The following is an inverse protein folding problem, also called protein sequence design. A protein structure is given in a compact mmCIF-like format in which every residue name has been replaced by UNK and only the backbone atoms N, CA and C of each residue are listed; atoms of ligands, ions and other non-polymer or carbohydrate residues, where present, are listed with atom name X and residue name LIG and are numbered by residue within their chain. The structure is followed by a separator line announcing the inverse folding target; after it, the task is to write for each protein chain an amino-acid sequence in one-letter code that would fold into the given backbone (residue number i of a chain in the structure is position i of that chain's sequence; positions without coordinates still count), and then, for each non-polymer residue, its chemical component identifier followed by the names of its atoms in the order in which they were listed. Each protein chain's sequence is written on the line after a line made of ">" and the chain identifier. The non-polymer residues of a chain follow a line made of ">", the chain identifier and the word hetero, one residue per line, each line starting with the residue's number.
data_IF_238403845115
#
_entry.id   IF_238403845115
#
_cell.length_a   1.000
_cell.length_b   1.000
_cell.length_c   1.000
_cell.angle_alpha   90.00
_cell.angle_beta   90.00
_cell.angle_gamma   90.00
#
_symmetry.space_group_name_H-M   'P 1'
#
loop_
_entity.id
_entity.type
_entity.pdbx_description
1 polymer ?
#
# COMPACT_ATOMS: atom_id res chain seq x y z
N UNK A 1 -44.10 -61.98 -13.67
CA UNK A 1 -42.52 -61.55 -14.36
C UNK A 1 -42.97 -60.50 -15.17
N UNK A 2 -43.67 -59.53 -15.69
CA UNK A 2 -43.89 -58.82 -16.66
C UNK A 2 -42.97 -57.57 -15.71
N UNK A 3 -43.44 -57.32 -14.27
CA UNK A 3 -43.31 -56.07 -13.20
C UNK A 3 -41.99 -56.30 -13.18
N UNK A 4 -41.11 -57.09 -13.17
CA UNK A 4 -39.84 -57.14 -12.95
C UNK A 4 -39.03 -56.21 -13.95
N UNK A 5 -39.18 -56.53 -15.42
CA UNK A 5 -38.44 -56.10 -16.49
C UNK A 5 -38.87 -54.55 -16.90
N UNK A 6 -40.07 -54.29 -16.45
CA UNK A 6 -40.20 -52.73 -16.52
C UNK A 6 -39.07 -51.70 -15.34
N UNK A 7 -39.48 -52.45 -14.33
CA UNK A 7 -38.38 -51.84 -13.53
C UNK A 7 -36.67 -51.65 -13.25
N UNK A 8 -36.23 -52.54 -14.46
CA UNK A 8 -35.17 -52.88 -14.14
C UNK A 8 -34.73 -51.73 -15.93
N UNK A 9 -35.40 -52.00 -16.90
CA UNK A 9 -35.19 -50.58 -17.47
C UNK A 9 -36.01 -49.32 -17.00
N UNK A 10 -36.19 -48.73 -15.89
CA UNK A 10 -36.68 -47.37 -15.83
C UNK A 10 -35.20 -46.95 -14.51
N UNK A 11 -34.18 -48.26 -14.03
CA UNK A 11 -33.57 -48.27 -13.14
C UNK A 11 -32.03 -48.08 -14.12
N UNK A 12 -32.08 -48.68 -15.27
CA UNK A 12 -31.01 -48.71 -15.93
C UNK A 12 -31.09 -46.98 -16.91
N UNK A 13 -32.27 -46.70 -17.08
CA UNK A 13 -32.62 -45.30 -17.90
C UNK A 13 -31.97 -43.88 -16.45
N UNK A 14 -32.60 -44.13 -15.57
CA UNK A 14 -32.05 -43.05 -14.23
C UNK A 14 -30.77 -43.27 -14.19
N UNK A 15 -29.99 -44.49 -14.52
CA UNK A 15 -28.49 -44.42 -14.10
C UNK A 15 -27.69 -44.18 -15.41
N UNK A 16 -28.26 -43.79 -16.29
CA UNK A 16 -27.68 -43.72 -17.87
C UNK A 16 -27.29 -41.89 -17.60
N UNK A 17 -28.58 -41.49 -17.66
CA UNK A 17 -29.36 -39.67 -17.41
C UNK A 17 -28.18 -39.40 -16.34
N UNK A 18 -28.27 -40.33 -14.82
CA UNK A 18 -27.34 -39.59 -14.06
C UNK A 18 -26.00 -39.86 -14.60
N UNK A 19 -25.38 -40.44 -15.47
CA UNK A 19 -24.24 -40.91 -15.70
C UNK A 19 -23.77 -40.19 -16.50
N UNK A 20 -24.66 -39.52 -17.83
CA UNK A 20 -24.52 -38.27 -19.19
C UNK A 20 -24.78 -37.23 -18.01
N UNK A 21 -24.98 -36.80 -17.25
CA UNK A 21 -25.35 -35.42 -16.08
C UNK A 21 -24.18 -35.18 -15.44
N UNK A 22 -23.34 -36.63 -14.84
CA UNK A 22 -22.31 -36.53 -14.43
C UNK A 22 -20.92 -36.22 -15.05
N UNK A 23 -20.95 -36.82 -16.39
CA UNK A 23 -19.84 -36.25 -17.63
C UNK A 23 -20.40 -34.98 -18.36
N UNK A 24 -21.35 -34.99 -18.38
CA UNK A 24 -21.84 -33.50 -19.13
C UNK A 24 -21.05 -32.27 -17.72
N UNK A 25 -21.28 -32.68 -16.27
CA UNK A 25 -21.03 -31.70 -15.53
C UNK A 25 -19.72 -31.89 -15.01
N UNK A 26 -18.36 -32.80 -15.36
CA UNK A 26 -17.15 -33.15 -15.27
C UNK A 26 -16.88 -32.10 -16.69
N UNK A 27 -17.03 -32.31 -17.75
CA UNK A 27 -16.46 -31.80 -18.79
C UNK A 27 -16.78 -30.29 -18.79
N UNK A 28 -18.08 -29.49 -18.60
CA UNK A 28 -18.43 -28.50 -18.14
C UNK A 28 -17.28 -27.71 -17.29
N UNK A 29 -16.99 -28.57 -16.07
CA UNK A 29 -16.27 -27.86 -15.43
C UNK A 29 -14.30 -27.78 -15.81
N UNK A 30 -13.76 -28.82 -16.99
CA UNK A 30 -13.36 -29.06 -17.36
C UNK A 30 -12.71 -27.66 -18.54
N UNK A 31 -14.02 -27.54 -19.35
CA UNK A 31 -14.09 -26.67 -20.22
C UNK A 31 -13.73 -25.15 -19.48
N UNK A 32 -14.79 -25.33 -18.12
CA UNK A 32 -14.57 -23.51 -17.30
C UNK A 32 -13.49 -23.45 -16.63
N UNK A 33 -12.60 -24.74 -16.31
CA UNK A 33 -11.05 -24.56 -15.55
C UNK A 33 -9.84 -24.57 -16.81
N UNK A 34 -10.39 -24.97 -18.38
CA UNK A 34 -9.09 -24.11 -19.04
C UNK A 34 -9.43 -23.02 -19.82
N UNK A 35 -11.06 -22.59 -19.83
CA UNK A 35 -11.15 -21.16 -20.43
C UNK A 35 -10.68 -19.44 -19.34
N UNK A 36 -10.34 -20.11 -17.92
CA UNK A 36 -9.95 -19.13 -16.77
C UNK A 36 -8.31 -19.83 -17.04
N UNK A 37 -7.70 -20.51 -17.28
CA UNK A 37 -6.36 -21.17 -17.98
C UNK A 37 -6.02 -20.37 -18.86
N UNK A 38 -6.93 -20.05 -19.73
CA UNK A 38 -6.64 -18.90 -21.40
C UNK A 38 -6.67 -17.68 -20.79
N UNK A 39 -7.64 -17.27 -20.25
CA UNK A 39 -7.81 -16.02 -19.64
C UNK A 39 -6.61 -15.60 -18.96
N UNK A 40 -6.18 -16.60 -18.24
CA UNK A 40 -5.42 -15.73 -16.83
C UNK A 40 -4.27 -15.83 -18.17
N UNK A 41 -4.04 -17.07 -19.32
CA UNK A 41 -2.13 -17.07 -19.95
C UNK A 41 -2.03 -15.92 -20.86
N UNK A 42 -3.69 -15.66 -21.53
CA UNK A 42 -3.13 -14.30 -21.91
C UNK A 42 -3.54 -12.94 -21.50
N UNK A 43 -3.94 -13.16 -19.85
CA UNK A 43 -3.40 -11.87 -19.01
C UNK A 43 -2.22 -11.53 -18.73
N UNK A 44 -1.49 -12.92 -18.37
CA UNK A 44 0.35 -12.95 -17.99
C UNK A 44 0.58 -12.73 -19.24
N UNK A 45 0.17 -12.94 -20.86
CA UNK A 45 1.32 -12.61 -21.82
C UNK A 45 0.77 -11.02 -21.91
N UNK A 46 -0.43 -10.01 -21.74
CA UNK A 46 -0.58 -9.14 -21.87
C UNK A 46 0.37 -8.12 -20.85
N UNK A 47 0.20 -8.53 -19.85
CA UNK A 47 1.35 -7.76 -18.64
C UNK A 47 2.97 -7.94 -19.37
N UNK A 48 3.21 -9.13 -19.22
CA UNK A 48 4.65 -9.27 -20.14
C UNK A 48 5.12 -8.47 -21.40
N UNK A 49 3.83 -8.84 -22.25
CA UNK A 49 4.03 -7.85 -23.63
C UNK A 49 4.02 -6.41 -22.86
N UNK A 50 3.36 -5.63 -22.11
CA UNK A 50 3.39 -4.47 -21.74
C UNK A 50 5.11 -4.15 -21.14
N UNK A 51 5.42 -5.11 -20.04
CA UNK A 51 6.52 -4.08 -19.58
C UNK A 51 7.48 -5.09 -20.51
N UNK A 52 7.77 -5.78 -21.15
CA UNK A 52 8.65 -5.75 -22.21
C UNK A 52 8.89 -4.98 -23.58
N UNK A 53 7.82 -4.13 -23.86
CA UNK A 53 7.24 -2.96 -24.32
C UNK A 53 7.70 -1.68 -24.05
N UNK A 54 7.59 -1.52 -22.20
CA UNK A 54 8.47 -0.82 -21.45
C UNK A 54 9.76 -0.53 -21.47
N UNK A 55 10.09 -1.70 -21.18
CA UNK A 55 11.88 -1.96 -21.43
C UNK A 55 12.11 -1.59 -22.61
N UNK A 56 11.96 -1.85 -23.46
CA UNK A 56 12.35 -1.21 -24.71
C UNK A 56 12.17 0.17 -25.24
N UNK A 57 10.99 1.01 -24.90
CA UNK A 57 10.85 2.06 -24.84
C UNK A 57 11.39 2.81 -23.87
N UNK A 58 12.21 2.39 -22.75
CA UNK A 58 12.97 3.32 -21.74
C UNK A 58 14.06 3.27 -22.13
N UNK A 59 15.21 1.93 -23.31
CA UNK A 59 15.83 1.50 -23.76
C UNK A 59 16.41 2.81 -25.02
N UNK A 60 15.47 2.92 -25.48
CA UNK A 60 14.96 3.53 -26.47
C UNK A 60 15.00 5.44 -26.10
N UNK A 61 14.68 5.21 -25.09
CA UNK A 61 14.64 6.70 -24.86
C UNK A 61 16.02 7.04 -24.25
N UNK A 62 16.70 6.24 -23.61
CA UNK A 62 18.08 6.20 -22.73
C UNK A 62 18.86 6.96 -23.96
N UNK A 63 18.60 6.27 -24.94
CA UNK A 63 19.62 6.82 -26.43
C UNK A 63 19.59 8.61 -26.94
N UNK A 64 18.67 9.07 -26.44
CA UNK A 64 17.89 10.03 -26.65
C UNK A 64 17.93 11.12 -25.61
N UNK A 65 18.22 10.61 -24.79
CA UNK A 65 18.17 11.78 -22.99
C UNK A 65 19.07 12.76 -23.52
N UNK A 66 18.65 13.93 -22.91
CA UNK A 66 19.48 15.24 -23.32
C UNK A 66 19.66 15.97 -21.95
N UNK A 67 20.51 15.89 -21.80
CA UNK A 67 21.19 16.26 -20.21
C UNK A 67 21.63 17.62 -20.49
N UNK A 68 20.78 18.55 -19.12
CA UNK A 68 21.38 20.01 -18.66
C UNK A 68 22.28 19.89 -17.61
N UNK A 69 23.01 20.98 -17.25
CA UNK A 69 23.92 21.47 -15.86
C UNK A 69 23.08 21.21 -15.30
N UNK A 70 23.25 20.61 -13.90
CA UNK A 70 22.10 21.09 -12.66
C UNK A 70 22.34 22.21 -12.04
N UNK A 71 20.78 22.69 -11.97
CA UNK A 71 20.53 24.46 -11.31
C UNK A 71 20.42 24.24 -9.91
N UNK A 72 19.69 23.50 -9.74
CA UNK A 72 18.68 22.88 -8.54
C UNK A 72 19.46 21.93 -7.58
N UNK A 73 19.12 22.26 -6.03
CA UNK A 73 19.55 21.11 -5.41
C UNK A 73 18.82 20.14 -5.07
N UNK A 74 17.43 19.72 -5.26
CA UNK A 74 16.81 19.16 -5.47
C UNK A 74 16.11 18.62 -6.81
N UNK A 75 15.32 17.52 -7.25
CA UNK A 75 14.54 17.30 -8.52
C UNK A 75 13.44 16.26 -8.18
N UNK A 76 12.56 17.16 -8.33
CA UNK A 76 11.25 15.80 -7.85
C UNK A 76 10.88 15.22 -9.35
N UNK A 77 10.39 14.05 -9.82
CA UNK A 77 9.70 13.48 -11.00
C UNK A 77 7.95 13.36 -10.48
N UNK A 78 6.99 14.52 -11.11
CA UNK A 78 6.09 14.37 -10.60
C UNK A 78 4.79 14.18 -11.86
N UNK A 79 5.77 13.40 -13.24
CA UNK A 79 4.53 13.04 -13.75
C UNK A 79 4.53 13.76 -15.15
N UNK A 80 3.88 14.64 -14.70
CA UNK A 80 2.82 15.91 -15.76
C UNK A 80 4.69 17.10 -15.44
N UNK A 81 4.87 17.18 -14.71
CA UNK A 81 5.86 18.23 -14.45
C UNK A 81 7.61 18.40 -13.79
N UNK A 82 8.45 18.58 -13.73
CA UNK A 82 9.73 18.10 -12.54
C UNK A 82 9.85 19.16 -11.72
N UNK A 83 9.62 19.14 -10.77
CA UNK A 83 10.15 20.17 -9.59
C UNK A 83 11.48 20.22 -9.30
N UNK A 84 12.00 21.17 -9.34
CA UNK A 84 13.50 22.01 -8.97
C UNK A 84 13.26 22.78 -8.17
N UNK A 85 14.06 22.47 -7.01
CA UNK A 85 14.51 23.07 -5.80
C UNK A 85 15.49 23.76 -5.14
N UNK A 86 15.54 25.47 -5.41
CA UNK A 86 16.24 26.10 -4.90
C UNK A 86 16.14 26.24 -3.24
N UNK A 87 17.18 26.05 -2.66
CA UNK A 87 17.50 26.36 -1.36
C UNK A 87 18.81 27.55 -0.89
N UNK A 88 17.80 28.64 -0.84
CA UNK A 88 18.68 29.73 -0.01
C UNK A 88 18.79 29.73 1.47
N UNK A 89 19.92 29.85 2.42
CA UNK A 89 20.40 29.63 3.45
C UNK A 89 19.50 30.51 4.13
N UNK A 90 19.90 31.73 3.60
CA UNK A 90 19.50 33.57 3.67
C UNK A 90 17.76 33.70 3.98
N UNK A 91 17.33 32.52 3.05
CA UNK A 91 15.89 33.14 2.66
C UNK A 91 15.26 32.29 4.19
N UNK A 92 13.83 33.00 4.18
CA UNK A 92 12.73 32.00 5.05
C UNK A 92 12.46 31.43 4.20
N UNK A 93 12.12 31.29 2.79
CA UNK A 93 11.36 30.30 1.60
C UNK A 93 12.59 29.42 0.43
N UNK A 94 11.93 28.35 -0.01
CA UNK A 94 12.29 27.88 -0.60
C UNK A 94 11.68 28.13 -1.88
N UNK A 95 12.31 28.05 -3.28
CA UNK A 95 12.35 28.47 -4.55
C UNK A 95 11.63 26.78 -5.37
N UNK A 96 10.15 27.14 -5.24
CA UNK A 96 10.47 25.59 -6.47
C UNK A 96 9.79 26.34 -7.79
N UNK A 97 10.84 25.26 -8.69
CA UNK A 97 10.12 25.42 -9.95
C UNK A 97 9.83 24.52 -10.76
N UNK A 98 8.71 24.68 -11.16
CA UNK A 98 8.40 23.42 -12.35
C UNK A 98 8.45 23.68 -13.22
N UNK A 99 8.96 22.58 -14.03
CA UNK A 99 9.50 22.29 -15.23
C UNK A 99 9.12 21.46 -16.26
N UNK A 100 8.91 22.11 -17.67
CA UNK A 100 8.49 20.93 -18.76
C UNK A 100 9.42 19.94 -18.23
N UNK A 101 8.84 18.89 -19.09
CA UNK A 101 9.70 17.45 -19.42
C UNK A 101 11.21 17.86 -19.83
N UNK A 102 11.34 19.02 -20.60
CA UNK A 102 12.48 19.23 -21.06
C UNK A 102 13.68 20.03 -20.13
N UNK A 103 13.50 19.89 -18.98
CA UNK A 103 13.89 20.70 -18.06
C UNK A 103 14.71 22.32 -18.66
N UNK A 104 13.77 22.81 -19.41
CA UNK A 104 14.60 24.43 -20.06
C UNK A 104 13.45 25.19 -20.05
N UNK A 105 12.10 24.76 -20.07
CA UNK A 105 10.95 25.98 -19.51
C UNK A 105 10.41 25.80 -18.41
N UNK A 106 10.57 26.73 -17.59
CA UNK A 106 9.91 26.95 -16.37
C UNK A 106 8.40 26.78 -16.42
N UNK A 107 7.58 26.08 -16.39
CA UNK A 107 6.25 26.28 -16.28
C UNK A 107 5.61 27.47 -15.45
N UNK A 108 5.98 26.98 -13.98
CA UNK A 108 5.82 27.86 -12.92
C UNK A 108 6.81 28.14 -11.81
N UNK A 109 6.69 28.58 -10.85
CA UNK A 109 7.45 28.87 -10.21
C UNK A 109 6.80 29.56 -8.86
N UNK A 110 7.29 28.91 -7.60
CA UNK A 110 6.44 29.49 -6.31
C UNK A 110 7.43 29.38 -5.11
N UNK A 111 7.39 30.32 -4.19
CA UNK A 111 7.75 30.18 -2.80
C UNK A 111 7.17 29.68 -1.68
N UNK A 112 7.54 28.64 -1.04
CA UNK A 112 6.99 27.94 -0.18
C UNK A 112 8.23 28.28 1.02
N UNK A 113 7.33 28.14 2.27
CA UNK A 113 8.01 27.99 3.73
C UNK A 113 9.11 27.27 3.49
N UNK A 114 10.43 27.48 4.13
CA UNK A 114 11.75 26.96 4.13
C UNK A 114 11.36 25.70 5.57
N UNK A 115 11.04 26.24 6.22
CA UNK A 115 10.48 24.94 7.37
C UNK A 115 9.53 23.74 6.87
N UNK A 116 8.55 24.28 6.71
CA UNK A 116 7.58 23.31 5.88
C UNK A 116 8.57 22.58 4.19
N UNK A 117 9.81 23.05 4.27
CA UNK A 117 10.05 22.09 2.61
C UNK A 117 11.22 21.04 3.85
N UNK A 118 11.58 21.98 4.99
CA UNK A 118 12.37 20.83 5.66
C UNK A 118 12.11 19.54 6.38
N UNK A 119 10.97 19.83 6.84
CA UNK A 119 10.05 19.26 7.81
C UNK A 119 9.92 17.90 7.07
N UNK A 120 10.01 17.91 5.83
CA UNK A 120 9.95 16.57 5.10
C UNK A 120 9.73 16.46 3.32
N UNK A 121 10.59 16.67 2.81
CA UNK A 121 9.73 16.69 1.18
C UNK A 121 8.96 15.51 1.10
N UNK A 122 8.33 14.84 1.49
CA UNK A 122 7.04 13.78 0.98
C UNK A 122 6.02 14.44 1.22
N UNK A 123 6.27 15.51 1.67
CA UNK A 123 4.74 16.71 1.48
C UNK A 123 4.40 16.96 0.54
N UNK A 124 5.08 17.21 -0.14
CA UNK A 124 5.43 17.96 -1.85
C UNK A 124 5.61 17.21 -2.89
N UNK A 125 5.59 15.99 -2.54
CA UNK A 125 5.47 14.62 -3.93
C UNK A 125 4.29 13.99 -3.68
N UNK A 126 3.59 13.82 -2.14
CA UNK A 126 2.71 12.98 -1.56
C UNK A 126 1.71 14.05 -2.43
N UNK A 127 0.98 13.85 -3.75
CA UNK A 127 -0.28 14.20 -3.60
C UNK A 127 -1.08 13.05 -3.56
N UNK A 128 -2.51 14.06 -3.19
CA UNK A 128 -3.46 13.07 -2.95
C UNK A 128 -4.81 13.61 -3.41
N UNK A 129 -5.33 12.99 -4.46
CA UNK A 129 -6.19 13.02 -5.48
C UNK A 129 -5.89 14.20 -5.88
N UNK A 130 -4.67 14.13 -6.40
CA UNK A 130 -4.28 15.25 -7.65
C UNK A 130 -3.77 16.15 -7.09
N UNK A 131 -3.70 16.49 -5.79
CA UNK A 131 -3.67 17.90 -5.13
C UNK A 131 -2.06 17.55 -4.28
N UNK A 132 -1.59 18.74 -3.73
CA UNK A 132 -0.56 18.85 -2.79
C UNK A 132 -0.64 20.07 -2.00
N UNK A 133 0.04 19.78 -0.56
CA UNK A 133 -0.51 20.84 0.25
C UNK A 133 0.88 21.66 0.12
N UNK A 134 0.40 22.82 0.25
CA UNK A 134 1.86 23.62 0.25
C UNK A 134 1.46 25.07 1.66
N UNK A 135 2.70 25.74 2.15
CA UNK A 135 2.88 26.59 2.98
C UNK A 135 3.18 27.92 2.72
N UNK A 136 2.63 28.86 2.94
CA UNK A 136 3.34 30.20 2.07
C UNK A 136 2.97 31.04 3.10
N UNK A 137 3.71 32.00 3.72
CA UNK A 137 3.50 32.54 5.09
C UNK A 137 2.75 31.93 6.12
N UNK A 138 2.76 31.48 6.59
CA UNK A 138 2.38 30.15 7.99
C UNK A 138 0.91 29.79 7.78
N UNK A 139 0.56 29.83 6.11
CA UNK A 139 -1.03 29.48 5.43
C UNK A 139 -0.71 28.73 4.79
N UNK A 140 -1.61 27.75 4.91
CA UNK A 140 -1.91 26.13 4.06
C UNK A 140 -2.63 26.73 2.96
N UNK A 141 -2.12 25.66 1.48
CA UNK A 141 -3.27 25.90 0.13
C UNK A 141 -2.85 24.90 -0.35
N UNK A 142 -3.01 24.93 -1.34
CA UNK A 142 -3.00 23.49 -2.65
C UNK A 142 -2.91 23.63 -3.83
N UNK A 143 -1.78 23.12 -4.81
CA UNK A 143 -1.63 23.20 -5.98
C UNK A 143 -1.68 21.80 -6.99
N UNK A 144 -1.88 21.87 -8.11
CA UNK A 144 -1.47 21.01 -8.75
C UNK A 144 -0.11 20.42 -9.46
N UNK A 145 -0.04 19.33 -9.72
CA UNK A 145 1.14 18.42 -10.25
C UNK A 145 2.14 19.76 -11.44
N UNK A 146 1.74 21.23 -11.28
CA UNK A 146 2.24 21.95 -12.33
C UNK A 146 2.93 23.23 -11.61
N UNK A 147 2.62 22.86 -10.07
CA UNK A 147 2.84 24.07 -9.19
C UNK A 147 1.29 25.22 -9.08
N UNK A 148 0.60 25.07 -10.29
CA UNK A 148 -0.59 26.07 -9.89
C UNK A 148 -1.37 26.03 -8.86
N UNK A 149 -1.54 27.22 -8.33
CA UNK A 149 -2.71 27.52 -6.94
C UNK A 149 -3.80 26.81 -7.52
N UNK A 150 -4.68 25.73 -6.60
CA UNK A 150 -5.97 25.22 -7.11
C UNK A 150 -6.53 26.07 -5.88
N UNK A 151 -5.80 25.79 -4.96
CA UNK A 151 -6.53 26.72 -3.29
C UNK A 151 -5.41 27.63 -2.62
N UNK A 152 -5.67 29.27 -3.00
CA UNK A 152 -4.67 29.52 -2.10
C UNK A 152 -4.24 29.94 -0.74
N UNK A 153 -3.40 29.70 -0.35
CA UNK A 153 -3.06 29.50 0.94
C UNK A 153 -3.42 30.80 1.86
N UNK A 154 -4.54 29.85 2.73
CA UNK A 154 -5.41 30.86 3.72
C UNK A 154 -6.02 30.41 5.00
N UNK A 155 -5.72 28.92 5.30
CA UNK A 155 -5.68 27.97 6.24
C UNK A 155 -4.63 27.81 7.60
N UNK A 156 -5.47 27.79 8.33
CA UNK A 156 -3.72 27.88 9.43
C UNK A 156 -3.38 26.66 9.50
N UNK A 157 -3.73 25.26 9.03
CA UNK A 157 -3.48 24.01 8.88
C UNK A 157 -4.17 23.42 8.25
N UNK A 158 -3.79 22.08 7.59
CA UNK A 158 -4.87 21.42 6.58
C UNK A 158 -4.13 20.18 6.56
N UNK A 159 -5.14 18.86 6.15
CA UNK A 159 -4.42 17.80 5.52
C UNK A 159 -4.63 17.14 4.20
N UNK A 160 -4.14 16.28 3.85
CA UNK A 160 -4.19 15.63 2.49
C UNK A 160 -6.08 15.42 2.09
N UNK A 161 -5.99 15.72 0.74
CA UNK A 161 -7.91 15.22 0.35
C UNK A 161 -7.35 13.46 0.57
N UNK A 162 -8.67 13.07 1.37
CA UNK A 162 -9.23 11.80 1.37
C UNK A 162 -10.67 11.35 1.53
N UNK A 163 -10.84 10.63 0.25
CA UNK A 163 -12.19 10.48 -0.30
C UNK A 163 -12.61 11.59 -0.83
N UNK A 164 -12.14 12.51 -1.49
CA UNK A 164 -12.73 14.01 -2.22
C UNK A 164 -12.98 14.84 -1.01
N UNK A 165 -12.46 14.91 0.29
CA UNK A 165 -12.69 16.40 1.24
C UNK A 165 -11.16 15.91 1.74
N UNK A 166 -10.95 17.46 1.99
CA UNK A 166 -9.61 18.02 3.37
C UNK A 166 -10.18 18.51 4.55
N UNK A 167 -9.47 18.09 5.44
CA UNK A 167 -9.53 18.94 6.72
C UNK A 167 -8.31 20.03 6.52
N UNK A 168 -9.47 21.50 6.93
CA UNK A 168 -9.04 22.46 7.18
C UNK A 168 -8.97 23.29 8.59
N UNK A 169 -7.80 24.07 9.14
CA UNK A 169 -8.33 24.88 10.16
C UNK A 169 -9.03 26.09 9.76
N UNK A 170 -9.51 26.91 9.89
CA UNK A 170 -10.11 28.13 9.97
C UNK A 170 -10.36 29.04 11.32
N UNK A 171 -9.78 30.30 11.61
CA UNK A 171 -10.54 30.55 12.90
C UNK A 171 -10.35 29.68 14.24
N UNK A 172 -9.51 29.40 14.27
CA UNK A 172 -8.93 28.31 15.38
C UNK A 172 -10.11 26.94 15.73
N UNK A 173 -11.02 26.77 14.50
CA UNK A 173 -11.82 25.67 14.67
C UNK A 173 -11.39 24.39 12.89
N UNK A 174 -12.07 23.37 12.80
CA UNK A 174 -11.44 22.63 11.75
C UNK A 174 -13.00 22.83 10.98
N UNK A 175 -12.78 22.71 9.59
CA UNK A 175 -14.13 22.36 8.95
C UNK A 175 -13.78 21.30 7.64
N UNK A 176 -14.58 20.92 6.98
CA UNK A 176 -13.67 20.33 5.33
C UNK A 176 -14.03 20.42 4.29
N UNK A 177 -13.23 20.88 3.43
CA UNK A 177 -13.50 21.70 1.70
C UNK A 177 -13.41 20.53 1.10
N UNK A 178 -13.97 20.94 0.00
CA UNK A 178 -13.61 19.88 -1.97
C UNK A 178 -12.44 20.62 -2.07
N UNK A 179 -12.14 19.56 -3.34
CA UNK A 179 -10.86 20.19 -4.37
C UNK A 179 -11.09 21.17 -4.98
N UNK A 180 -11.93 22.07 -4.85
CA UNK A 180 -11.77 23.40 -5.60
C UNK A 180 -12.08 24.79 -4.61
N UNK A 181 -11.97 24.05 -2.81
CA UNK A 181 -11.78 24.70 -2.40
C UNK A 181 -12.80 25.48 -1.57
N UNK A 182 -14.07 24.74 -1.89
CA UNK A 182 -15.64 25.02 -1.22
C UNK A 182 -15.39 24.55 0.19
N UNK A 183 -16.21 25.48 0.78
CA UNK A 183 -16.43 24.40 1.85
C UNK A 183 -17.51 23.71 2.01
N UNK A 184 -17.34 22.42 2.40
CA UNK A 184 -18.39 21.68 2.34
C UNK A 184 -18.58 20.84 4.31
N UNK A 185 -18.17 21.43 5.14
CA UNK A 185 -18.21 21.46 6.17
C UNK A 185 -17.80 22.59 6.87
N UNK A 186 -18.35 23.69 7.54
CA UNK A 186 -17.97 24.72 8.07
C UNK A 186 -17.44 24.44 9.16
N UNK A 187 -16.08 25.35 9.60
CA UNK A 187 -15.13 25.22 10.48
C UNK A 187 -16.03 25.22 11.99
N UNK A 188 -16.15 24.54 12.98
CA UNK A 188 -16.93 24.52 13.91
C UNK A 188 -16.30 22.93 15.16
N UNK A 189 -15.47 22.43 14.74
CA UNK A 189 -14.62 21.31 15.40
C UNK A 189 -13.28 21.78 16.15
N UNK A 190 -12.77 21.19 17.09
CA UNK A 190 -11.42 21.79 17.72
C UNK A 190 -10.81 21.02 17.19
N UNK A 191 -11.00 19.66 16.70
CA UNK A 191 -9.95 19.15 15.65
C UNK A 191 -10.38 17.42 14.57
N UNK A 192 -10.14 17.57 13.94
CA UNK A 192 -10.67 16.59 12.98
C UNK A 192 -9.84 15.53 12.33
N UNK A 193 -10.20 13.98 11.96
CA UNK A 193 -9.29 13.12 10.93
C UNK A 193 -9.62 13.22 9.87
N UNK A 194 -8.76 12.76 9.07
CA UNK A 194 -9.10 12.20 7.38
C UNK A 194 -10.47 11.43 7.35
N UNK A 195 -11.44 11.69 6.30
CA UNK A 195 -12.58 10.49 6.27
C UNK A 195 -11.97 9.13 6.12
N UNK A 196 -12.50 8.08 6.69
CA UNK A 196 -11.83 6.45 6.50
C UNK A 196 -13.17 6.06 6.43
N UNK A 197 -13.11 5.18 5.24
CA UNK A 197 -15.08 4.32 5.20
C UNK A 197 -16.11 5.53 5.56
N UNK A 198 -15.88 6.08 4.97
CA UNK A 198 -16.87 7.40 5.13
C UNK A 198 -17.24 8.45 5.52
N UNK A 199 -16.53 8.17 7.40
CA UNK A 199 -16.57 8.86 8.60
C UNK A 199 -15.40 9.54 8.81
N UNK A 200 -15.51 10.60 9.33
CA UNK A 200 -14.34 11.49 10.21
C UNK A 200 -14.62 11.33 11.88
N UNK A 201 -13.55 11.76 12.47
CA UNK A 201 -13.83 11.97 13.74
C UNK A 201 -13.22 13.31 14.08
N UNK A 202 -14.19 13.81 14.69
CA UNK A 202 -14.46 15.69 15.44
C UNK A 202 -14.04 15.35 16.72
N UNK A 203 -13.50 16.33 17.18
CA UNK A 203 -12.90 16.78 18.45
C UNK A 203 -13.83 17.91 19.07
N UNK A 204 -14.63 18.03 20.24
CA UNK A 204 -15.73 19.47 20.43
C UNK A 204 -15.44 18.82 21.74
N UNK A 205 -14.77 20.18 22.73
CA UNK A 205 -14.94 20.23 24.25
C UNK A 205 -13.50 18.87 25.14
N UNK A 206 -12.78 18.24 24.01
CA UNK A 206 -11.85 17.15 24.37
C UNK A 206 -12.48 15.55 24.81
N UNK A 207 -13.50 15.71 23.86
CA UNK A 207 -14.68 14.58 23.55
C UNK A 207 -14.20 14.35 21.49
N UNK A 208 -14.27 13.06 21.77
CA UNK A 208 -14.01 12.77 19.90
C UNK A 208 -15.71 12.45 19.81
N UNK A 209 -15.98 12.16 18.52
CA UNK A 209 -17.22 12.07 18.05
C UNK A 209 -16.87 11.68 16.53
N UNK A 210 -18.46 11.47 15.75
CA UNK A 210 -18.00 10.87 14.10
C UNK A 210 -18.94 12.55 13.23
N UNK A 211 -18.60 12.15 11.71
CA UNK A 211 -19.12 12.80 11.19
C UNK A 211 -19.01 12.05 9.48
N UNK A 212 -20.37 12.20 9.16
CA UNK A 212 -20.23 11.55 7.95
C UNK A 212 -19.58 12.83 7.08
N UNK A 213 -19.68 12.36 5.50
CA UNK A 213 -19.09 13.21 4.25
C UNK A 213 -19.92 14.93 4.18
N UNK A 214 -21.53 14.52 4.62
CA UNK A 214 -22.29 15.61 4.49
C UNK A 214 -22.12 16.76 5.75
N UNK A 215 -21.40 16.39 6.95
CA UNK A 215 -21.25 16.80 8.14
C UNK A 215 -22.27 16.66 9.24
N UNK A 216 -23.17 15.64 8.90
CA UNK A 216 -24.16 14.95 9.63
C UNK A 216 -23.27 14.19 10.67
N UNK A 217 -23.47 14.82 12.05
CA UNK A 217 -23.05 14.35 13.50
C UNK A 217 -23.69 12.56 13.73
N UNK A 218 -23.31 11.33 13.03
CA UNK A 218 -23.49 10.39 13.13
C UNK A 218 -23.17 9.93 14.33
N UNK A 219 -21.98 10.10 15.50
CA UNK A 219 -22.31 9.79 16.52
C UNK A 219 -21.51 10.91 17.58
N UNK A 220 -22.38 11.68 18.30
CA UNK A 220 -21.93 12.86 19.01
C UNK A 220 -20.66 12.41 19.94
N UNK A 221 -19.76 13.48 19.93
CA UNK A 221 -18.84 13.51 20.82
C UNK A 221 -18.87 13.49 21.97
N UNK A 222 -18.45 12.02 22.49
CA UNK A 222 -18.57 11.85 23.78
C UNK A 222 -17.33 10.85 24.21
N UNK A 223 -16.57 10.59 23.58
CA UNK A 223 -15.33 9.45 23.78
C UNK A 223 -13.92 10.11 23.86
N UNK A 224 -12.98 10.04 25.33
CA UNK A 224 -11.76 10.24 25.27
C UNK A 224 -10.87 9.50 24.29
N UNK A 225 -10.98 8.66 24.10
CA UNK A 225 -10.12 8.30 23.24
C UNK A 225 -10.95 7.60 21.79
N UNK A 226 -10.33 7.60 20.41
CA UNK A 226 -11.12 6.69 19.02
C UNK A 226 -10.45 6.58 18.11
N UNK A 227 -10.75 5.72 17.49
CA UNK A 227 -10.00 5.44 16.02
C UNK A 227 -10.75 5.83 14.96
N UNK A 228 -10.11 5.81 13.70
CA UNK A 228 -10.38 5.91 12.41
C UNK A 228 -11.54 4.27 11.94
N UNK A 229 -12.78 4.95 11.59
CA UNK A 229 -13.50 3.63 11.09
C UNK A 229 -12.58 2.70 10.45
N UNK A 230 -13.08 1.26 10.25
CA UNK A 230 -12.57 0.49 9.19
C UNK A 230 -13.05 -0.48 9.01
N UNK A 231 -13.67 -1.03 8.05
CA UNK A 231 -14.63 -2.31 7.89
C UNK A 231 -16.18 -1.68 8.40
N UNK A 232 -16.27 -0.65 8.84
CA UNK A 232 -17.13 -0.29 9.02
C UNK A 232 -17.78 0.28 10.74
N UNK A 233 -16.19 -0.65 11.15
CA UNK A 233 -16.30 -0.64 12.85
C UNK A 233 -15.38 0.46 13.56
N UNK A 234 -15.41 1.12 14.37
CA UNK A 234 -14.46 2.19 15.41
C UNK A 234 -14.00 1.43 16.51
N UNK A 235 -12.91 1.79 17.12
CA UNK A 235 -12.54 1.48 18.13
C UNK A 235 -12.17 2.74 19.47
N UNK A 236 -13.09 2.64 20.20
CA UNK A 236 -13.11 3.50 21.01
C UNK A 236 -13.25 3.13 22.80
N UNK A 237 -12.68 4.22 23.25
CA UNK A 237 -12.73 4.10 24.88
C UNK A 237 -13.85 4.31 25.76
N UNK A 238 -14.08 3.41 26.34
CA UNK A 238 -15.32 3.92 27.40
C UNK A 238 -14.62 2.86 28.90
N UNK A 239 -14.60 3.92 29.96
CA UNK A 239 -14.60 3.76 31.45
C UNK A 239 -13.43 3.26 31.90
N UNK A 240 -12.52 3.23 30.52
CA UNK A 240 -10.93 2.79 30.83
C UNK A 240 -10.71 1.70 29.80
N UNK A 241 -11.73 1.03 29.44
CA UNK A 241 -11.72 0.24 28.31
C UNK A 241 -11.91 0.20 27.37
N UNK A 242 -11.25 -0.70 26.05
CA UNK A 242 -11.82 -0.58 24.45
C UNK A 242 -12.51 -1.10 24.14
N UNK A 243 -13.48 -0.63 23.40
CA UNK A 243 -14.84 -1.11 22.29
C UNK A 243 -14.60 -1.04 21.28
N UNK A 244 -15.94 -1.02 20.98
CA UNK A 244 -16.23 -0.87 19.04
C UNK A 244 -17.27 -0.65 18.75
N UNK A 245 -17.31 0.45 18.22
CA UNK A 245 -18.75 1.05 17.52
C UNK A 245 -19.02 0.45 15.95
N UNK A 246 -20.27 0.70 15.32
CA UNK A 246 -20.54 0.79 14.34
C UNK A 246 -20.72 2.33 13.80
N UNK A 247 -21.05 2.54 12.57
CA UNK A 247 -21.79 4.19 12.12
C UNK A 247 -22.92 4.93 12.35
N UNK A 248 -23.25 4.08 13.56
CA UNK A 248 -24.33 4.37 14.03
C UNK A 248 -24.17 4.99 15.59
N UNK A 249 -23.04 4.16 16.32
CA UNK A 249 -22.44 4.52 17.17
C UNK A 249 -23.27 3.44 18.16
N UNK A 250 -23.66 2.46 17.63
CA UNK A 250 -23.85 1.46 18.47
C UNK A 250 -22.71 0.25 18.75
N UNK A 251 -22.63 0.07 20.33
CA UNK A 251 -21.27 -1.00 21.04
C UNK A 251 -21.62 -2.31 20.11
N UNK A 252 -20.48 -2.58 19.27
CA UNK A 252 -20.90 -3.91 18.93
C UNK A 252 -19.97 -4.56 19.07
N UNK A 253 -18.87 -4.56 20.00
CA UNK A 253 -18.24 -4.93 20.55
C UNK A 253 -17.89 -4.31 22.29
N UNK A 254 -18.28 -5.39 22.85
CA UNK A 254 -18.34 -4.23 24.53
C UNK A 254 -16.96 -4.53 25.11
N UNK A 255 -16.98 -2.90 25.78
CA UNK A 255 -15.16 -2.42 26.16
C UNK A 255 -15.03 -3.40 27.21
N UNK A 256 -13.92 -4.22 27.34
CA UNK A 256 -13.48 -4.90 28.32
C UNK A 256 -11.70 -5.07 28.02
N UNK A 257 -11.29 -4.66 26.68
CA UNK A 257 -10.03 -4.79 26.34
C UNK A 257 -9.23 -3.52 26.78
N UNK A 258 -7.64 -3.75 26.98
CA UNK A 258 -6.55 -2.55 27.49
C UNK A 258 -6.26 -1.52 25.82
N UNK A 259 -6.18 -2.51 24.98
CA UNK A 259 -5.85 -1.83 23.37
C UNK A 259 -6.50 -3.23 22.47
N UNK A 260 -6.81 -2.37 21.16
CA UNK A 260 -7.13 -3.14 20.16
C UNK A 260 -6.43 -2.30 18.51
N UNK A 261 -5.97 -3.10 17.55
CA UNK A 261 -6.00 -2.88 16.36
C UNK A 261 -7.43 -1.96 15.91
N UNK A 262 -7.19 -1.82 14.54
CA UNK A 262 -8.09 -1.60 13.69
C UNK A 262 -9.10 -2.83 13.33
N UNK A 263 -10.12 -3.38 12.38
CA UNK A 263 -10.56 -4.29 11.91
C UNK A 263 -10.09 -4.31 10.38
N UNK A 264 -9.25 -5.39 10.14
CA UNK A 264 -9.04 -5.68 8.73
C UNK A 264 -8.86 -7.64 8.55
N UNK A 265 -9.59 -7.70 6.72
CA UNK A 265 -10.48 -8.76 7.05
C UNK A 265 -11.05 -9.19 7.81
N UNK A 266 -12.17 -9.00 8.15
CA UNK A 266 -13.14 -8.95 9.34
C UNK A 266 -12.80 -9.63 10.68
N UNK A 267 -11.70 -9.24 10.88
CA UNK A 267 -11.10 -9.19 12.61
C UNK A 267 -10.41 -8.07 12.93
N UNK A 268 -10.35 -8.06 14.24
CA UNK A 268 -9.29 -7.13 14.72
C UNK A 268 -8.76 -7.50 16.11
N UNK A 269 -7.26 -7.72 16.42
CA UNK A 269 -6.55 -8.00 17.34
C UNK A 269 -7.23 -6.84 18.46
N UNK A 270 -7.46 -8.08 19.58
CA UNK A 270 -7.70 -7.05 20.99
C UNK A 270 -6.33 -7.58 21.98
N UNK A 271 -6.20 -6.69 22.57
CA UNK A 271 -5.57 -6.77 24.33
C UNK A 271 -6.18 -6.88 25.26
N UNK A 272 -5.49 -7.74 26.33
CA UNK A 272 -6.36 -7.79 27.59
C UNK A 272 -4.80 -8.68 28.38
N UNK A 273 -4.33 -7.74 29.39
CA UNK A 273 -3.26 -8.15 30.43
C UNK A 273 -2.06 -8.40 29.70
N UNK A 274 -1.82 -7.67 29.00
CA UNK A 274 -0.92 -7.78 27.64
C UNK A 274 -0.42 -9.15 27.34
N UNK A 275 -1.14 -9.93 26.71
CA UNK A 275 -1.62 -10.72 25.79
C UNK A 275 -2.86 -10.39 24.81
N UNK A 276 -2.57 -10.65 23.48
CA UNK A 276 -3.22 -10.67 22.41
C UNK A 276 -4.59 -11.97 22.19
N UNK A 277 -5.18 -11.22 21.19
CA UNK A 277 -6.39 -12.36 20.81
C UNK A 277 -6.77 -11.70 19.81
N UNK A 278 -8.34 -11.85 19.57
CA UNK A 278 -8.81 -11.73 18.18
C UNK A 278 -10.52 -11.56 18.51
N UNK A 279 -11.47 -10.63 17.88
CA UNK A 279 -12.51 -10.79 18.18
C UNK A 279 -12.88 -10.55 16.09
N UNK A 280 -14.01 -11.06 16.21
CA UNK A 280 -15.26 -10.91 14.56
C UNK A 280 -15.85 -9.14 14.72
N UNK A 281 -15.93 -9.13 13.37
CA UNK A 281 -17.47 -8.05 13.44
C UNK A 281 -18.57 -7.71 13.89
N UNK A 282 -19.02 -9.34 14.45
CA UNK A 282 -20.10 -9.35 15.11
C UNK A 282 -19.49 -9.76 16.47
N UNK A 283 -18.56 -9.15 17.43
CA UNK A 283 -17.94 -9.00 18.46
C UNK A 283 -17.93 -10.20 19.18
N UNK A 284 -18.15 -11.57 18.25
CA UNK A 284 -17.68 -12.40 19.11
C UNK A 284 -15.71 -12.57 19.39
N UNK A 285 -15.80 -12.87 20.31
CA UNK A 285 -14.49 -13.27 20.44
C UNK A 285 -13.81 -14.83 19.85
N UNK A 286 -12.95 -14.54 18.65
CA UNK A 286 -12.69 -15.72 18.22
C UNK A 286 -11.58 -16.43 18.71
N UNK A 287 -10.49 -15.62 19.78
CA UNK A 287 -9.25 -15.55 20.05
C UNK A 287 -9.34 -15.28 21.69
N UNK A 288 -9.30 -15.76 22.63
CA UNK A 288 -9.47 -15.46 23.72
C UNK A 288 -7.55 -14.84 24.49
N UNK A 289 -7.50 -13.45 24.57
CA UNK A 289 -6.11 -12.80 25.17
C UNK A 289 -5.29 -13.76 25.39
N UNK A 290 -4.43 -14.37 24.58
CA UNK A 290 -3.13 -15.53 24.80
C UNK A 290 -1.36 -15.47 24.81
N UNK A 291 -1.62 -14.85 23.28
CA UNK A 291 -0.37 -14.48 22.55
C UNK A 291 0.63 -13.49 22.96
N UNK A 292 1.41 -13.41 22.56
CA UNK A 292 2.93 -12.29 23.27
C UNK A 292 2.52 -10.95 22.22
N UNK A 293 2.87 -11.73 20.97
CA UNK A 293 2.29 -10.54 19.62
C UNK A 293 1.18 -10.96 18.67
N UNK A 294 0.42 -10.23 18.50
CA UNK A 294 -0.36 -10.84 17.09
C UNK A 294 -0.62 -9.61 16.39
N UNK A 295 -0.93 -9.69 15.06
CA UNK A 295 -0.82 -8.55 13.89
C UNK A 295 -1.98 -8.56 12.83
N UNK A 296 -2.45 -8.37 11.73
CA UNK A 296 -3.34 -8.46 10.87
C UNK A 296 -3.54 -9.38 10.25
N UNK A 297 -5.10 -10.04 9.98
CA UNK A 297 -5.17 -11.28 8.80
C UNK A 297 -4.41 -10.59 7.49
N UNK A 298 -3.76 -11.19 6.97
CA UNK A 298 -3.67 -11.24 5.46
C UNK A 298 -3.54 -12.91 4.86
N UNK A 299 -4.91 -12.54 3.60
CA UNK A 299 -5.39 -13.58 2.83
C UNK A 299 -5.50 -14.78 3.44
N UNK A 300 -6.39 -14.90 4.99
CA UNK A 300 -6.60 -15.80 6.17
C UNK A 300 -5.70 -16.15 7.01
N UNK A 301 -4.94 -15.78 6.67
CA UNK A 301 -4.21 -16.17 8.17
C UNK A 301 -3.15 -14.37 8.99
N UNK A 302 -3.32 -15.17 10.37
CA UNK A 302 -2.66 -13.75 11.14
C UNK A 302 -1.06 -14.50 11.74
N UNK A 303 -0.34 -13.54 11.35
CA UNK A 303 0.54 -13.88 12.83
C UNK A 303 1.15 -13.66 13.71
N UNK A 304 1.09 -15.00 14.46
CA UNK A 304 0.94 -14.94 15.82
C UNK A 304 2.03 -15.17 16.47
N UNK A 305 2.38 -14.51 18.23
CA UNK A 305 3.74 -14.73 18.55
C UNK A 305 3.44 -15.63 19.73
N UNK A 306 3.92 -16.80 20.55
CA UNK A 306 3.97 -17.15 21.97
C UNK A 306 5.47 -17.61 22.17
N UNK A 307 5.66 -16.82 23.50
CA UNK A 307 7.10 -17.48 24.18
C UNK A 307 8.37 -17.31 23.28
N UNK A 308 8.21 -16.31 22.41
CA UNK A 308 9.22 -15.65 21.01
C UNK A 308 9.56 -16.70 20.39
N UNK A 309 8.16 -17.17 19.91
CA UNK A 309 8.30 -18.16 18.59
C UNK A 309 6.84 -17.54 17.66
N UNK A 310 7.21 -17.65 16.55
CA UNK A 310 6.12 -17.09 15.74
C UNK A 310 5.89 -18.46 14.63
N UNK A 311 4.51 -18.27 14.23
CA UNK A 311 3.43 -19.10 13.63
C UNK A 311 2.06 -18.24 12.89
N UNK A 312 1.46 -19.18 12.68
CA UNK A 312 0.08 -18.58 12.17
C UNK A 312 -1.21 -19.26 12.68
N UNK A 313 -2.49 -18.19 12.12
CA UNK A 313 -3.71 -19.03 12.64
C UNK A 313 -4.50 -18.12 11.92
N UNK A 314 -5.13 -19.30 11.74
CA UNK A 314 -7.10 -18.86 10.91
C UNK A 314 -7.95 -18.11 10.93
N UNK A 315 -8.30 -17.78 10.63
CA UNK A 315 -10.04 -17.14 10.81
C UNK A 315 -11.35 -17.88 11.90
N UNK A 316 -10.76 -19.23 12.27
CA UNK A 316 -11.30 -20.03 13.25
C UNK A 316 -10.78 -19.95 14.23
N UNK A 317 -9.55 -19.20 14.38
CA UNK A 317 -8.01 -19.25 15.72
C UNK A 317 -7.29 -20.40 16.03
N UNK A 318 -7.18 -21.57 14.54
CA UNK A 318 -6.77 -22.66 14.79
C UNK A 318 -5.30 -22.51 14.23
N UNK A 319 -4.43 -22.75 14.63
CA UNK A 319 -2.86 -23.05 14.50
C UNK A 319 -3.07 -23.41 12.75
N UNK A 320 -2.19 -22.66 11.67
CA UNK A 320 -2.00 -23.78 10.70
C UNK A 320 -0.86 -23.52 10.60
N UNK A 321 0.09 -22.81 11.07
CA UNK A 321 1.70 -22.87 10.79
C UNK A 321 2.39 -22.96 12.63
N UNK A 322 2.70 -24.12 13.05
CA UNK A 322 3.52 -24.48 13.97
C UNK A 322 4.46 -22.77 14.63
N UNK A 323 4.15 -22.19 16.02
CA UNK A 323 5.01 -21.42 16.20
C UNK A 323 6.51 -22.18 16.63
N UNK A 324 7.34 -21.74 15.69
CA UNK A 324 8.74 -22.57 15.70
C UNK A 324 9.77 -21.12 14.88
N UNK A 325 9.18 -20.09 14.34
CA UNK A 325 10.02 -18.93 14.04
C UNK A 325 10.37 -18.06 15.00
N UNK A 326 11.49 -17.82 14.88
CA UNK A 326 12.38 -16.34 15.49
C UNK A 326 11.18 -14.87 14.68
N UNK A 327 10.41 -15.02 13.94
CA UNK A 327 10.10 -13.93 13.34
C UNK A 327 9.43 -14.20 12.13
N UNK A 328 8.11 -13.18 11.91
CA UNK A 328 7.74 -13.74 10.15
C UNK A 328 6.68 -12.30 9.84
N UNK A 329 7.07 -12.03 8.52
CA UNK A 329 5.88 -11.47 7.89
C UNK A 329 4.49 -11.40 7.58
N UNK A 330 3.76 -10.64 6.61
CA UNK A 330 2.61 -10.98 6.39
C UNK A 330 1.92 -11.61 4.96
N UNK A 331 1.39 -12.92 4.78
CA UNK A 331 1.54 -13.75 3.36
C UNK A 331 1.08 -12.23 2.49
N UNK A 332 1.65 -12.79 1.25
CA UNK A 332 1.91 -12.11 0.13
C UNK A 332 1.33 -12.98 -0.90
N UNK A 333 0.34 -12.75 -2.07
CA UNK A 333 0.12 -14.27 -2.85
C UNK A 333 0.37 -15.18 -2.34
N UNK A 334 0.12 -15.89 -1.13
CA UNK A 334 0.42 -17.41 -0.96
C UNK A 334 1.73 -17.70 -0.06
N UNK A 335 2.84 -16.65 -0.53
CA UNK A 335 4.05 -17.09 0.19
C UNK A 335 4.23 -16.37 0.97
N UNK A 336 4.93 -16.86 2.47
CA UNK A 336 5.71 -15.85 3.32
C UNK A 336 7.30 -15.67 3.78
N UNK A 337 7.62 -15.08 4.01
CA UNK A 337 8.89 -15.01 4.39
C UNK A 337 8.90 -15.63 5.87
N UNK A 338 10.06 -16.11 6.29
CA UNK A 338 9.94 -16.65 7.75
C UNK A 338 11.58 -16.87 8.34
N UNK A 339 11.88 -16.48 9.48
CA UNK A 339 13.36 -16.38 10.04
C UNK A 339 13.34 -17.50 11.04
N UNK A 340 14.60 -18.07 10.52
CA UNK A 340 14.72 -19.32 11.77
C UNK A 340 16.20 -19.35 11.48
N UNK A 341 17.29 -19.72 12.93
CA UNK A 341 18.48 -19.70 12.82
C UNK A 341 19.07 -18.08 12.41
N UNK A 342 18.61 -17.23 12.37
CA UNK A 342 19.11 -16.29 11.61
C UNK A 342 19.26 -16.05 10.01
N UNK A 343 18.31 -16.96 9.61
CA UNK A 343 18.66 -17.41 8.04
C UNK A 343 17.24 -16.68 7.75
N UNK A 344 16.61 -16.20 6.20
CA UNK A 344 15.53 -16.26 5.91
C UNK A 344 15.19 -17.19 5.12
N UNK A 345 13.76 -17.93 5.43
CA UNK A 345 13.65 -18.81 4.21
C UNK A 345 11.83 -18.45 3.77
N UNK A 346 11.11 -19.39 2.80
CA UNK A 346 10.19 -18.82 2.40
C UNK A 346 9.17 -20.56 2.37
N UNK A 347 7.63 -20.23 2.79
CA UNK A 347 7.13 -20.79 3.03
C UNK A 347 5.58 -20.64 2.65
N UNK A 348 4.96 -21.61 2.38
CA UNK A 348 3.30 -21.64 1.61
C UNK A 348 2.53 -21.62 2.69
N UNK A 349 1.05 -21.30 2.82
CA UNK A 349 -0.04 -20.97 3.03
C UNK A 349 -0.01 -22.29 4.45
N UNK A 350 1.00 -23.58 3.97
CA UNK A 350 0.46 -24.66 5.23
C UNK A 350 1.99 -24.59 5.70
N UNK A 351 2.66 -23.86 5.75
CA UNK A 351 3.96 -23.87 6.41
C UNK A 351 5.13 -24.83 5.68
N UNK A 352 4.74 -25.24 4.49
CA UNK A 352 5.46 -26.27 3.61
C UNK A 352 6.69 -24.95 3.19
N UNK A 353 8.09 -25.24 3.49
CA UNK A 353 9.14 -24.83 2.29
C UNK A 353 8.93 -24.85 0.84
N UNK A 354 9.10 -23.76 0.75
CA UNK A 354 9.16 -23.63 -0.69
C UNK A 354 11.27 -22.86 -0.80
N UNK A 355 11.37 -22.24 -0.18
CA UNK A 355 13.03 -22.28 -0.16
C UNK A 355 13.19 -22.40 2.03
N UNK A 356 14.34 -23.48 2.18
CA UNK A 356 14.59 -23.67 3.51
C UNK A 356 15.57 -22.29 3.45
N UNK A 357 15.68 -21.93 4.96
CA UNK A 357 16.78 -20.70 5.18
C UNK A 357 17.85 -20.35 5.15
N UNK A 358 18.33 -19.48 4.06
CA UNK A 358 19.56 -19.31 3.43
C UNK A 358 19.87 -17.75 3.18
N UNK A 359 18.88 -17.26 3.05
CA UNK A 359 19.18 -16.00 2.75
C UNK A 359 19.55 -14.73 4.23
N UNK A 360 20.56 -14.16 3.98
CA UNK A 360 20.72 -12.81 4.97
C UNK A 360 19.25 -12.13 5.23
N UNK A 361 18.69 -11.80 3.99
CA UNK A 361 17.41 -10.90 4.41
C UNK A 361 16.40 -11.03 3.34
N UNK A 362 15.11 -11.06 3.35
CA UNK A 362 14.16 -11.81 2.15
C UNK A 362 13.00 -10.02 2.72
N UNK A 363 13.03 -9.62 1.73
CA UNK A 363 11.87 -7.95 1.32
C UNK A 363 10.42 -8.75 1.17
N UNK A 364 9.77 -8.19 1.21
CA UNK A 364 8.34 -8.47 0.95
C UNK A 364 8.09 -8.40 -0.86
N UNK A 365 7.22 -9.09 -1.41
CA UNK A 365 6.94 -9.31 -2.71
C UNK A 365 6.86 -8.67 -3.32
N UNK A 366 7.38 -7.78 -4.44
CA UNK A 366 6.13 -6.90 -5.43
C UNK A 366 6.45 -7.22 -6.64
N UNK A 367 4.85 -7.51 -7.27
CA UNK A 367 4.62 -7.88 -8.64
C UNK A 367 5.24 -9.65 -8.82
N UNK A 368 5.32 -10.30 -7.79
CA UNK A 368 5.59 -11.49 -7.87
C UNK A 368 7.34 -11.60 -7.60
N UNK A 369 8.03 -10.83 -7.58
CA UNK A 369 9.43 -10.85 -7.26
C UNK A 369 9.79 -10.27 -5.88
N UNK A 370 10.66 -11.01 -4.82
CA UNK A 370 11.06 -10.81 -3.78
C UNK A 370 13.14 -10.33 -3.81
N UNK A 371 12.87 -9.21 -3.37
CA UNK A 371 14.53 -8.95 -3.43
C UNK A 371 15.30 -9.98 -1.77
N UNK A 372 16.08 -10.57 -2.35
CA UNK A 372 16.69 -10.97 -1.06
C UNK A 372 18.35 -10.93 -1.01
N UNK A 373 18.88 -10.87 0.06
CA UNK A 373 20.26 -10.80 0.24
C UNK A 373 20.84 -11.86 1.05
N UNK A 374 22.14 -12.57 0.15
CA UNK A 374 23.30 -13.00 0.53
C UNK A 374 24.55 -12.76 0.52
N UNK A 375 25.50 -12.85 1.39
CA UNK A 375 27.10 -12.33 1.37
C UNK A 375 26.80 -10.83 1.22
N UNK A 376 25.89 -10.10 1.56
CA UNK A 376 25.67 -8.61 1.44
C UNK A 376 25.68 -8.15 -0.28
N UNK A 377 25.05 -9.01 -1.11
CA UNK A 377 24.77 -8.92 -1.94
C UNK A 377 23.05 -9.01 -2.32
N UNK A 378 22.35 -8.34 -3.20
CA UNK A 378 21.49 -8.56 -3.46
C UNK A 378 20.99 -8.93 -5.08
N UNK A 379 20.05 -9.96 -5.04
CA UNK A 379 19.47 -10.63 -5.74
C UNK A 379 17.74 -10.59 -5.84
N UNK A 380 17.43 -11.63 -6.81
CA UNK A 380 15.45 -11.28 -6.75
C UNK A 380 15.30 -12.98 -7.21
N UNK A 381 14.14 -13.70 -6.21
CA UNK A 381 13.57 -14.65 -6.58
C UNK A 381 12.01 -14.56 -6.66
N UNK A 382 11.74 -15.67 -7.39
CA UNK A 382 10.33 -15.86 -7.84
C UNK A 382 9.56 -16.04 -6.44
N UNK A 383 8.03 -15.77 -6.92
CA UNK A 383 7.24 -16.98 -5.39
C UNK A 383 7.19 -18.31 -5.52
N UNK A 384 8.28 -18.93 -6.59
CA UNK A 384 8.41 -20.65 -6.60
C UNK A 384 9.72 -20.81 -5.43
N UNK A 385 10.54 -19.80 -5.41
CA UNK A 385 11.68 -19.84 -4.87
C UNK A 385 13.19 -19.92 -5.34
N UNK A 386 12.74 -19.94 -6.70
CA UNK A 386 13.86 -19.79 -8.21
C UNK A 386 14.71 -18.35 -8.12
N UNK A 387 15.73 -18.18 -7.84
CA UNK A 387 16.47 -17.14 -8.06
C UNK A 387 16.49 -16.84 -9.51
N UNK A 388 15.63 -15.88 -9.70
CA UNK A 388 16.20 -15.06 -10.99
C UNK A 388 16.79 -14.69 -11.11
N UNK A 389 17.24 -13.22 -10.57
CA UNK A 389 18.67 -12.31 -10.51
C UNK A 389 19.55 -13.10 -9.53
N UNK A 390 20.83 -13.32 -9.73
CA UNK A 390 21.66 -13.80 -8.60
C UNK A 390 22.03 -12.48 -8.06
N UNK A 391 22.33 -12.75 -6.52
CA UNK A 391 22.83 -12.15 -5.90
C UNK A 391 24.33 -11.57 -6.23
N UNK A 392 24.19 -10.28 -6.66
CA UNK A 392 25.39 -9.53 -7.03
C UNK A 392 25.15 -7.89 -7.16
N UNK A 393 24.09 -7.12 -6.57
CA UNK A 393 24.21 -5.94 -6.72
C UNK A 393 24.22 -5.16 -5.09
N UNK A 394 24.89 -4.44 -4.95
CA UNK A 394 25.10 -4.07 -3.94
C UNK A 394 23.81 -2.99 -3.34
N UNK A 395 22.77 -3.02 -3.84
CA UNK A 395 21.58 -3.10 -3.61
C UNK A 395 20.33 -2.41 -4.86
N UNK A 396 19.26 -2.44 -4.33
CA UNK A 396 17.55 -3.14 -5.13
C UNK A 396 16.61 -2.50 -4.44
N UNK A 397 15.88 -2.18 -5.66
CA UNK A 397 14.26 -1.50 -4.56
C UNK A 397 13.54 -2.77 -5.36
N UNK A 398 12.27 -2.39 -4.84
CA UNK A 398 11.37 -3.59 -5.37
C UNK A 398 10.95 -2.66 -6.51
N UNK A 399 10.26 -4.43 -7.52
CA UNK A 399 9.64 -3.99 -9.11
C UNK A 399 8.70 -3.62 -8.88
N UNK A 400 8.46 -2.19 -9.99
CA UNK A 400 7.35 -1.62 -9.81
C UNK A 400 6.80 -1.37 -12.13
N UNK A 401 5.54 -1.60 -12.14
CA UNK A 401 5.61 -1.81 -13.58
C UNK A 401 6.59 -2.48 -14.69
N UNK A 402 7.11 -3.74 -13.59
CA UNK A 402 8.18 -4.58 -14.62
C UNK A 402 9.73 -3.62 -14.14
N UNK A 403 9.72 -3.10 -13.60
CA UNK A 403 11.17 -2.77 -13.76
C UNK A 403 11.54 -2.53 -12.24
N UNK A 404 12.89 -2.87 -11.84
CA UNK A 404 13.85 -2.65 -10.59
C UNK A 404 15.18 -1.68 -10.74
N UNK A 405 14.96 -0.64 -9.94
CA UNK A 405 16.60 0.15 -9.77
C UNK A 405 17.78 -0.83 -8.72
N UNK A 406 18.64 -0.83 -9.65
CA UNK A 406 19.61 -1.73 -9.17
C UNK A 406 21.16 -0.68 -8.60
N UNK A 407 21.54 -1.01 -7.91
CA UNK A 407 23.09 -0.45 -7.81
C UNK A 407 24.54 -1.13 -7.23
N UNK A 408 25.56 -0.84 -8.39
CA UNK A 408 26.55 -1.86 -8.99
C UNK A 408 27.68 -0.63 -8.85
N UNK A 409 28.84 -0.93 -8.13
CA UNK A 409 30.04 -0.41 -8.26
C UNK A 409 29.92 1.34 -8.09
N UNK A 410 29.00 1.87 -7.19
CA UNK A 410 28.06 3.26 -6.71
C UNK A 410 27.25 3.63 -7.97
N UNK A 411 27.26 2.86 -8.62
CA UNK A 411 26.56 3.32 -10.00
C UNK A 411 24.72 2.79 -10.10
N UNK A 412 23.97 3.34 -10.44
CA UNK A 412 22.39 3.26 -10.70
C UNK A 412 22.16 2.57 -12.41
N UNK A 413 21.27 1.07 -12.17
CA UNK A 413 20.57 1.11 -13.40
C UNK A 413 19.23 0.68 -13.29
N UNK A 414 18.61 0.44 -14.50
CA UNK A 414 17.46 -0.52 -14.33
C UNK A 414 17.45 -1.96 -15.25
N UNK A 415 16.70 -2.95 -14.17
CA UNK A 415 16.84 -4.23 -14.66
C UNK A 415 15.00 -4.12 -15.26
N UNK A 416 14.63 -5.12 -16.18
CA UNK A 416 13.47 -6.11 -15.92
C UNK A 416 13.39 -7.35 -14.91
N UNK A 417 12.30 -8.01 -14.61
CA UNK A 417 12.55 -9.31 -14.11
C UNK A 417 13.08 -9.95 -14.64
N UNK A 418 13.24 -9.96 -15.58
CA UNK A 418 14.10 -11.10 -15.87
C UNK A 418 15.84 -11.05 -15.75
N UNK A 419 16.41 -9.61 -15.06
CA UNK A 419 17.87 -9.71 -14.94
C UNK A 419 18.31 -8.64 -16.01
N UNK A 420 17.53 -8.56 -17.17
CA UNK A 420 18.13 -7.70 -18.35
C UNK A 420 18.21 -6.56 -17.99
N UNK A 421 19.49 -5.93 -18.21
CA UNK A 421 19.73 -4.66 -18.24
C UNK A 421 19.31 -3.75 -19.24
N UNK A 422 18.33 -2.98 -18.77
CA UNK A 422 17.46 -1.78 -19.38
C UNK A 422 18.51 -0.44 -19.33
N UNK A 423 19.45 -0.67 -18.61
CA UNK A 423 19.78 0.91 -18.18
C UNK A 423 21.03 -0.19 -17.38
N UNK A 424 22.44 -0.13 -18.11
CA UNK A 424 23.50 -0.33 -17.30
C UNK A 424 23.37 0.64 -16.29
N UNK A 425 24.20 -0.25 -14.92
CA UNK A 425 24.58 0.78 -13.92
C UNK A 425 25.58 1.56 -14.22
N UNK A 426 25.35 2.82 -14.62
CA UNK A 426 26.45 4.26 -14.80
C UNK A 426 26.11 5.52 -14.77
N UNK A 427 24.77 5.76 -13.78
CA UNK A 427 24.14 6.75 -13.26
C UNK A 427 24.33 7.12 -12.14
N UNK A 428 24.99 7.80 -11.47
CA UNK A 428 24.88 8.60 -10.18
C UNK A 428 23.96 8.77 -9.48
N UNK A 429 22.16 8.72 -10.33
CA UNK A 429 21.06 8.48 -9.55
C UNK A 429 20.01 8.10 -10.42
N UNK A 430 19.14 7.70 -10.41
CA UNK A 430 17.88 7.28 -11.06
C UNK A 430 16.62 7.39 -10.31
N UNK A 431 15.62 8.13 -10.21
CA UNK A 431 14.24 8.47 -10.18
C UNK A 431 13.26 6.68 -10.47
N UNK A 432 12.23 6.76 -9.46
CA UNK A 432 11.58 5.81 -10.12
C UNK A 432 11.10 6.50 -11.45
N UNK A 433 10.31 5.68 -12.22
CA UNK A 433 8.96 5.66 -13.25
C UNK A 433 8.06 6.71 -12.46
N UNK A 434 7.03 7.95 -12.68
CA UNK A 434 6.22 8.34 -12.83
C UNK A 434 5.64 8.94 -14.53
N UNK A 435 4.44 8.03 -14.25
CA UNK A 435 4.05 8.08 -15.86
C UNK A 435 4.80 7.51 -16.61
N UNK A 436 5.52 8.57 -17.77
CA UNK A 436 6.11 8.30 -18.86
C UNK A 436 7.93 8.47 -18.93
N UNK A 437 8.26 9.20 -17.41
CA UNK A 437 9.62 10.14 -17.13
C UNK A 437 10.11 9.19 -15.99
N UNK A 438 11.66 9.18 -16.86
CA UNK A 438 12.68 9.20 -15.66
C UNK A 438 13.59 10.00 -15.30
N UNK A 439 13.91 10.51 -14.18
CA UNK A 439 15.41 11.15 -14.54
C UNK A 439 16.78 10.86 -13.84
N UNK A 440 17.69 10.72 -14.58
CA UNK A 440 18.62 10.32 -14.40
C UNK A 440 19.86 11.59 -14.22
N UNK A 441 20.52 11.32 -13.46
CA UNK A 441 22.03 11.83 -13.05
C UNK A 441 23.44 11.48 -13.57
N UNK A 442 24.38 12.46 -13.84
CA UNK A 442 25.18 11.48 -14.62
C UNK A 442 26.10 13.09 -13.78
N UNK A 443 27.38 12.74 -13.17
CA UNK A 443 28.47 13.80 -12.46
C UNK A 443 27.31 15.21 -12.09
N UNK A 444 27.87 16.14 -12.52
CA UNK A 444 26.90 17.40 -12.38
C UNK A 444 25.99 18.08 -13.26
N UNK A 445 25.27 16.85 -14.06
CA UNK A 445 24.26 16.97 -15.13
C UNK A 445 22.80 16.13 -14.78
N UNK A 446 22.05 16.49 -15.46
CA UNK A 446 20.49 16.15 -15.24
C UNK A 446 19.62 15.77 -16.23
N UNK A 447 19.24 14.41 -16.71
CA UNK A 447 18.47 13.84 -17.56
C UNK A 447 17.57 13.73 -17.57
N UNK A 448 16.65 13.76 -18.44
CA UNK A 448 15.02 13.21 -18.67
C UNK A 448 14.92 12.30 -19.83
N UNK A 449 14.35 10.73 -19.23
CA UNK A 449 13.82 10.10 -20.43
C UNK A 449 12.59 10.39 -20.64
N UNK A 450 12.11 10.50 -21.64
CA UNK A 450 10.61 10.50 -22.67
C UNK A 450 10.40 9.03 -22.82
N UNK A 451 8.98 8.42 -22.15
CA UNK A 451 9.27 7.00 -22.80
C UNK A 451 7.80 7.28 -23.34
N UNK A 452 8.10 7.03 -24.73
CA UNK A 452 6.83 7.40 -25.91
C UNK A 452 6.50 5.91 -26.56
#
# INVERSE_FOLDING_TARGET
>A
MRNNIEQQKLISIKQVKSAKKSRLIKNGFIFFAMSIFVLLNIHIKSILADSTNLAEKIKKAEKNVVFTVRKYDKYYNLGESIMGAVKDDNSKYVKLDYMDKSLKNIINSIYIDKEFFDAGPEDFVNYSEGLARIRIDEKYGYIDRKGKQVIPPKYAAADKFIEGLASVELGNKWGFIDKNGKMVIQPKYDGTSYFSDGMAMILVDFKFGYIDKTGREAVKPQYYMAKDFSEGLAGVLINGKKGFIDKSGKIVVKPKYDSSLRFHEGMAVVELDNKRGFVDKTGKEIVKPKYDSAFYFSEGLAPVELNGKSGFIDKTGKEVIKLQYETTENFYDGVVAVELDMKWGLIDKKGKYIVKPKYDSIKYFSEGMAAVELDYKWGYIDKSGKEVIKPIYDGVSDFSDGIAKVKLDNNYGLIDKSGREIIEPKYDSISLLVEDMILVRKRNKMGVLIIK
#
